data_IF_110460654292
#
_entry.id   IF_110460654292
#
_cell.length_a   1.000
_cell.length_b   1.000
_cell.length_c   1.000
_cell.angle_alpha   90.00
_cell.angle_beta   90.00
_cell.angle_gamma   90.00
#
_symmetry.space_group_name_H-M   'P 1'
#
loop_
_entity.id
_entity.type
_entity.pdbx_description
1 polymer ?
#
# COMPACT_ATOMS: atom_id res chain seq x y z
N UNK A 1 15.69 22.40 41.07
CA UNK A 1 15.26 22.87 39.68
C UNK A 1 15.14 21.22 39.25
N UNK A 2 13.64 20.98 38.70
CA UNK A 2 12.84 19.85 38.67
C UNK A 2 13.79 18.52 37.54
N UNK A 3 14.29 17.28 37.90
CA UNK A 3 13.94 16.53 37.16
C UNK A 3 13.11 16.16 36.33
N UNK A 4 12.66 16.52 35.15
CA UNK A 4 11.67 16.21 34.16
C UNK A 4 11.92 14.71 33.35
N UNK A 5 12.29 13.72 34.01
CA UNK A 5 12.33 12.37 33.49
C UNK A 5 10.85 11.89 33.17
N UNK A 6 10.26 12.57 31.86
CA UNK A 6 9.07 12.08 31.41
C UNK A 6 9.16 10.53 31.96
N UNK A 7 7.94 10.11 32.61
CA UNK A 7 8.21 9.14 33.03
C UNK A 7 7.40 7.65 31.62
N UNK A 8 8.67 6.88 31.15
CA UNK A 8 7.60 6.07 30.28
C UNK A 8 6.74 5.17 30.87
N UNK A 9 5.52 5.23 30.67
CA UNK A 9 5.02 4.50 30.72
C UNK A 9 5.29 3.04 30.59
N UNK A 10 5.55 2.10 31.89
CA UNK A 10 6.00 0.24 31.65
C UNK A 10 4.95 -0.58 30.85
N UNK A 11 3.81 -0.07 30.47
CA UNK A 11 2.88 -0.56 30.02
C UNK A 11 2.81 -0.53 28.41
N UNK A 12 3.59 0.67 27.76
CA UNK A 12 3.87 0.61 26.47
C UNK A 12 5.22 0.19 25.53
N UNK A 13 5.49 -1.07 26.02
CA UNK A 13 7.19 -1.40 25.81
C UNK A 13 7.15 -2.11 24.83
N UNK A 14 7.91 -1.63 23.55
CA UNK A 14 8.50 -1.58 22.50
C UNK A 14 9.97 -1.56 22.26
N UNK A 15 10.59 -2.52 21.04
CA UNK A 15 11.76 -2.98 20.89
C UNK A 15 11.72 -3.06 18.99
N UNK A 16 12.92 -1.61 19.27
CA UNK A 16 13.50 -1.58 17.90
C UNK A 16 14.60 -2.13 17.98
N UNK A 17 15.17 -3.05 16.74
CA UNK A 17 16.40 -4.01 16.92
C UNK A 17 16.95 -3.45 15.57
N UNK A 18 18.21 -2.60 15.35
CA UNK A 18 18.38 -2.01 14.13
C UNK A 18 19.16 -3.42 13.58
N UNK A 19 19.43 -3.92 12.25
CA UNK A 19 20.39 -4.97 11.55
C UNK A 19 20.07 -6.06 12.49
N UNK A 20 19.27 -6.58 12.67
CA UNK A 20 18.65 -7.86 13.28
C UNK A 20 19.16 -9.12 12.29
N UNK A 21 18.34 -8.63 11.05
CA UNK A 21 18.32 -9.43 9.95
C UNK A 21 20.05 -9.11 8.87
N UNK A 22 20.87 -9.62 8.64
CA UNK A 22 21.76 -9.39 7.06
C UNK A 22 20.84 -8.76 6.13
N UNK A 23 21.56 -8.35 5.23
CA UNK A 23 21.11 -7.29 3.69
C UNK A 23 20.93 -8.79 3.06
N UNK A 24 21.87 -9.64 3.39
CA UNK A 24 21.48 -11.01 2.53
C UNK A 24 20.27 -12.31 3.10
N UNK A 25 20.23 -11.87 3.95
CA UNK A 25 19.26 -12.44 4.62
C UNK A 25 17.63 -12.35 4.25
N UNK A 26 17.55 -10.40 4.30
CA UNK A 26 16.48 -9.67 3.42
C UNK A 26 16.66 -9.92 2.06
N UNK A 27 17.58 -10.18 1.22
CA UNK A 27 17.49 -10.31 -0.02
C UNK A 27 17.27 -11.67 -0.96
N UNK A 28 17.36 -12.90 0.18
CA UNK A 28 16.78 -13.89 0.08
C UNK A 28 15.13 -14.28 0.81
N UNK A 29 14.70 -13.88 1.30
CA UNK A 29 13.27 -13.59 1.77
C UNK A 29 12.54 -13.16 0.66
N UNK A 30 13.31 -11.82 0.26
CA UNK A 30 12.66 -11.77 -0.90
C UNK A 30 12.37 -12.20 -2.13
N UNK A 31 13.68 -12.53 -2.71
CA UNK A 31 13.53 -13.18 -3.36
C UNK A 31 12.39 -14.79 -3.58
N UNK A 32 12.19 -15.45 -2.49
CA UNK A 32 11.30 -16.35 -1.91
C UNK A 32 9.95 -15.91 -1.81
N UNK A 33 9.45 -14.42 -1.33
CA UNK A 33 8.54 -13.87 -1.66
C UNK A 33 7.62 -13.37 -2.95
N UNK A 34 8.80 -12.71 -3.84
CA UNK A 34 8.62 -12.55 -5.21
C UNK A 34 8.47 -13.57 -6.18
N UNK A 35 9.28 -14.79 -5.80
CA UNK A 35 8.75 -16.30 -6.48
C UNK A 35 7.47 -16.70 -5.93
N UNK A 36 7.29 -16.87 -5.05
CA UNK A 36 6.39 -17.45 -4.54
C UNK A 36 4.73 -16.75 -3.26
N UNK A 37 5.13 -15.43 -3.77
CA UNK A 37 3.64 -15.13 -3.45
C UNK A 37 2.64 -15.56 -4.24
N UNK A 38 1.51 -15.12 -2.94
CA UNK A 38 0.12 -14.82 -3.73
C UNK A 38 -0.56 -13.93 -3.44
N UNK A 39 -1.59 -12.95 -3.94
CA UNK A 39 -2.67 -12.15 -3.89
C UNK A 39 -3.08 -12.36 -2.20
N UNK A 40 -3.20 -11.50 -1.69
CA UNK A 40 -3.19 -11.72 0.17
C UNK A 40 -5.04 -11.42 0.01
N UNK A 41 -5.21 -11.06 1.54
CA UNK A 41 -6.79 -11.32 1.76
C UNK A 41 -7.27 -10.18 1.52
N UNK A 42 -6.38 -8.60 1.37
CA UNK A 42 -6.47 -7.03 1.12
C UNK A 42 -5.86 -6.90 -0.49
N UNK A 43 -6.96 -6.00 -0.55
CA UNK A 43 -6.25 -4.90 -1.85
C UNK A 43 -5.26 -4.81 -1.83
N UNK A 44 -4.50 -5.00 -3.29
CA UNK A 44 -2.46 -4.65 -2.97
C UNK A 44 -2.12 -5.06 -2.24
N UNK A 45 -2.39 -6.32 -1.75
CA UNK A 45 -1.22 -7.09 -0.66
C UNK A 45 -1.04 -8.45 -0.80
N UNK A 46 0.24 -8.77 -0.77
CA UNK A 46 0.62 -10.22 -1.36
C UNK A 46 1.36 -10.50 0.09
N UNK A 47 1.27 -12.07 0.07
CA UNK A 47 1.60 -12.98 1.24
C UNK A 47 2.14 -14.08 0.76
N UNK A 48 3.01 -14.34 0.81
CA UNK A 48 3.79 -15.45 0.95
C UNK A 48 4.28 -16.40 2.61
N UNK A 49 3.13 -17.34 2.94
CA UNK A 49 2.87 -18.19 3.97
C UNK A 49 4.24 -19.42 3.90
N UNK A 50 3.96 -20.16 5.29
CA UNK A 50 4.61 -21.23 5.04
C UNK A 50 3.93 -22.49 4.56
N UNK A 51 2.77 -22.38 4.87
CA UNK A 51 1.74 -23.53 4.51
C UNK A 51 1.51 -22.96 2.86
N UNK A 52 1.48 -21.90 2.50
CA UNK A 52 1.45 -21.97 1.10
C UNK A 52 2.89 -22.22 0.66
N UNK A 53 4.35 -22.27 1.04
CA UNK A 53 5.54 -22.93 0.00
C UNK A 53 5.30 -24.50 0.44
N UNK A 54 4.65 -25.06 1.32
CA UNK A 54 4.75 -26.70 1.47
C UNK A 54 3.44 -26.71 0.02
N UNK A 55 1.59 -26.43 -0.06
CA UNK A 55 0.85 -26.29 -1.12
C UNK A 55 1.66 -26.29 -2.42
N UNK A 56 2.63 -25.48 -2.56
CA UNK A 56 3.00 -24.76 -3.98
C UNK A 56 4.46 -25.90 -4.46
N UNK A 57 4.81 -27.22 -3.53
CA UNK A 57 5.52 -27.71 -3.96
C UNK A 57 6.93 -27.11 -3.86
N UNK A 58 7.29 -26.37 -2.94
CA UNK A 58 8.38 -25.42 -2.60
C UNK A 58 8.97 -25.78 -0.84
N UNK A 59 8.62 -26.60 -0.11
CA UNK A 59 9.25 -26.74 1.20
C UNK A 59 10.11 -26.58 1.72
N UNK A 60 11.40 -26.98 0.53
CA UNK A 60 12.84 -26.27 1.15
C UNK A 60 12.63 -24.85 1.32
N UNK A 61 12.16 -23.96 0.59
CA UNK A 61 12.14 -22.68 0.96
C UNK A 61 11.95 -21.96 2.08
N UNK A 62 11.22 -22.87 3.22
CA UNK A 62 10.75 -22.88 4.71
C UNK A 62 12.35 -22.60 5.50
N UNK A 63 13.05 -23.36 4.89
CA UNK A 63 14.49 -23.48 5.81
C UNK A 63 14.65 -21.93 6.19
N UNK A 64 14.86 -21.08 5.46
CA UNK A 64 15.08 -19.37 5.94
C UNK A 64 13.97 -18.79 6.83
N UNK A 65 12.72 -19.16 6.74
CA UNK A 65 11.38 -18.22 7.58
C UNK A 65 11.90 -19.04 8.92
N UNK A 66 12.60 -20.42 9.35
CA UNK A 66 11.88 -21.24 10.51
C UNK A 66 13.49 -20.53 11.65
N UNK A 67 14.57 -20.15 10.73
CA UNK A 67 15.96 -19.71 10.94
C UNK A 67 15.50 -18.28 11.77
N UNK A 68 15.21 -18.05 11.28
CA UNK A 68 14.74 -15.86 11.24
C UNK A 68 13.92 -16.33 12.56
N UNK A 69 12.56 -16.40 12.03
CA UNK A 69 11.77 -16.90 13.02
C UNK A 69 11.74 -17.70 14.67
N UNK A 70 12.78 -18.36 14.98
CA UNK A 70 13.17 -19.01 15.94
C UNK A 70 14.23 -17.68 16.72
N UNK A 71 15.16 -17.17 16.16
CA UNK A 71 16.26 -15.94 16.54
C UNK A 71 15.07 -15.08 17.02
N UNK A 72 14.07 -14.73 16.30
CA UNK A 72 12.72 -13.20 16.68
C UNK A 72 11.89 -14.20 18.40
N UNK A 73 11.61 -15.17 17.95
CA UNK A 73 11.40 -15.90 19.25
C UNK A 73 12.29 -15.39 20.46
N UNK A 74 13.24 -16.07 20.56
CA UNK A 74 14.13 -15.92 21.73
C UNK A 74 14.11 -14.27 21.98
N UNK A 75 14.24 -13.22 21.22
CA UNK A 75 14.30 -12.00 21.32
C UNK A 75 13.20 -10.86 22.20
N UNK A 76 11.78 -11.92 21.32
CA UNK A 76 10.83 -11.65 22.23
C UNK A 76 10.42 -11.92 23.20
N UNK A 77 11.03 -13.21 23.93
CA UNK A 77 10.61 -13.56 25.47
C UNK A 77 11.82 -12.77 26.32
N UNK A 78 13.17 -13.01 25.38
CA UNK A 78 14.35 -11.82 26.15
C UNK A 78 13.60 -10.66 26.89
N UNK A 79 12.78 -9.89 25.83
CA UNK A 79 12.41 -8.82 25.78
C UNK A 79 11.40 -8.57 26.95
N UNK A 80 10.17 -9.30 26.94
CA UNK A 80 9.34 -9.45 27.77
C UNK A 80 9.47 -10.38 28.87
N UNK A 81 10.47 -11.11 29.06
CA UNK A 81 10.94 -11.77 30.36
C UNK A 81 10.13 -13.09 30.60
N UNK A 82 9.91 -13.72 29.33
CA UNK A 82 9.08 -14.66 29.42
C UNK A 82 9.55 -16.04 28.25
N UNK A 83 10.79 -15.98 29.04
CA UNK A 83 11.17 -16.92 28.34
C UNK A 83 10.76 -19.04 27.93
N UNK A 84 11.00 -19.43 27.03
CA UNK A 84 10.02 -20.65 26.69
C UNK A 84 8.52 -21.07 27.41
N UNK A 85 7.77 -19.53 27.05
CA UNK A 85 6.27 -19.58 27.04
C UNK A 85 5.62 -19.50 25.62
N UNK A 86 5.83 -18.66 24.47
CA UNK A 86 5.83 -18.44 23.84
C UNK A 86 5.61 -19.49 22.59
N UNK A 87 4.41 -19.57 21.87
CA UNK A 87 4.42 -19.98 20.76
C UNK A 87 4.14 -19.23 19.66
N UNK A 88 4.96 -19.61 18.34
CA UNK A 88 4.36 -19.03 17.08
C UNK A 88 3.21 -19.08 16.47
N UNK A 89 2.29 -18.17 16.56
CA UNK A 89 1.09 -18.64 15.35
C UNK A 89 0.85 -18.46 13.62
N UNK A 90 1.81 -17.50 13.50
CA UNK A 90 1.62 -16.56 12.33
C UNK A 90 3.52 -16.61 11.73
N UNK A 91 3.81 -17.04 10.55
CA UNK A 91 4.90 -16.75 10.29
C UNK A 91 5.18 -16.53 8.56
N UNK A 92 4.79 -15.13 7.91
CA UNK A 92 5.06 -15.12 6.41
C UNK A 92 5.68 -13.70 6.25
N UNK A 93 5.97 -13.47 4.68
CA UNK A 93 6.77 -12.55 4.17
C UNK A 93 5.07 -11.29 3.73
N UNK A 94 4.97 -10.68 4.05
CA UNK A 94 3.87 -9.79 3.19
C UNK A 94 4.43 -8.93 2.77
N UNK A 95 3.57 -8.17 1.35
CA UNK A 95 4.37 -7.02 0.51
C UNK A 95 3.14 -6.24 0.23
N UNK A 96 3.01 -4.50 0.55
CA UNK A 96 2.51 -3.86 0.66
C UNK A 96 2.61 -2.93 -1.01
N UNK A 97 1.97 -2.97 -2.04
CA UNK A 97 1.95 -2.36 -2.96
C UNK A 97 1.28 -1.24 -2.73
N UNK A 98 1.10 -0.15 -4.27
CA UNK A 98 0.54 0.24 -4.12
C UNK A 98 -0.71 0.81 -3.99
N UNK A 99 -0.75 1.82 -2.93
CA UNK A 99 -2.60 1.53 -2.62
C UNK A 99 -3.10 0.75 -1.58
N UNK A 100 -2.59 0.38 -1.03
CA UNK A 100 -2.23 -0.64 0.17
C UNK A 100 -2.49 0.54 1.61
N UNK A 101 -3.32 -0.17 1.98
CA UNK A 101 -3.16 0.75 3.63
C UNK A 101 -3.94 -0.37 4.80
N UNK A 102 -3.32 -0.28 5.77
CA UNK A 102 -4.51 -0.52 6.97
C UNK A 102 -4.29 0.71 8.40
N UNK A 103 -5.96 0.53 8.39
CA UNK A 103 -6.53 1.78 8.88
C UNK A 103 -6.04 1.35 10.74
N UNK A 104 -6.19 2.40 11.60
CA UNK A 104 -5.92 1.84 13.00
C UNK A 104 -6.31 0.80 13.63
N UNK A 105 -5.46 -0.89 14.40
CA UNK A 105 -5.94 -1.56 15.01
C UNK A 105 -4.72 -2.29 15.66
N UNK A 106 -5.83 -3.01 16.63
CA UNK A 106 -4.82 -3.86 17.46
C UNK A 106 -4.63 -4.72 16.56
N UNK A 107 -3.48 -5.83 16.52
CA UNK A 107 -3.32 -7.34 15.82
C UNK A 107 -4.10 -8.30 17.16
N UNK A 108 -4.71 -8.32 18.02
CA UNK A 108 -5.38 -9.55 18.86
C UNK A 108 -7.13 -9.03 18.63
N UNK A 109 -7.14 -7.85 17.58
CA UNK A 109 -8.55 -7.06 17.50
C UNK A 109 -9.76 -7.94 16.94
N UNK A 110 -9.60 -8.87 17.21
CA UNK A 110 -10.82 -10.53 16.89
C UNK A 110 -10.54 -11.71 17.67
N UNK A 111 -12.04 -12.20 18.00
CA UNK A 111 -12.37 -13.30 19.08
C UNK A 111 -10.73 -14.19 18.53
N UNK A 112 -10.65 -14.71 17.54
CA UNK A 112 -9.85 -16.07 17.26
C UNK A 112 -8.44 -15.34 17.17
N UNK A 113 -8.35 -14.46 17.70
CA UNK A 113 -7.12 -13.76 17.54
C UNK A 113 -6.68 -12.89 19.11
N UNK A 114 -6.82 -13.39 19.97
CA UNK A 114 -6.98 -12.90 21.46
C UNK A 114 -6.05 -13.43 22.28
N UNK A 115 -5.37 -14.65 21.97
CA UNK A 115 -4.43 -15.39 21.95
C UNK A 115 -2.67 -14.84 21.79
N UNK A 116 -3.20 -13.76 20.92
CA UNK A 116 -1.62 -13.25 20.63
C UNK A 116 -1.27 -12.22 21.44
N UNK A 117 0.02 -12.63 22.64
CA UNK A 117 0.37 -11.78 22.93
C UNK A 117 1.49 -10.31 22.93
N UNK A 118 2.26 -11.13 21.70
CA UNK A 118 3.35 -10.19 20.41
C UNK A 118 3.44 -10.46 19.63
N UNK A 119 3.59 -9.32 18.97
CA UNK A 119 4.23 -9.21 17.39
C UNK A 119 5.43 -8.57 17.33
N UNK A 120 6.16 -9.52 16.00
CA UNK A 120 7.65 -9.11 15.84
C UNK A 120 7.33 -8.72 14.40
N UNK A 121 7.91 -7.54 14.07
CA UNK A 121 7.70 -7.00 12.59
C UNK A 121 8.84 -7.16 11.98
N UNK A 122 9.65 -7.74 10.96
CA UNK A 122 10.81 -7.70 10.49
C UNK A 122 10.92 -6.85 8.77
N UNK A 123 11.46 -5.88 8.74
CA UNK A 123 11.48 -4.80 7.44
C UNK A 123 12.94 -5.47 6.36
N UNK A 124 12.38 -5.86 5.62
CA UNK A 124 13.21 -6.28 4.23
C UNK A 124 13.54 -5.26 3.38
N UNK A 125 13.39 -3.94 3.31
CA UNK A 125 13.29 -2.80 2.49
C UNK A 125 12.99 -1.67 3.25
N UNK A 126 13.81 -0.73 2.66
CA UNK A 126 14.46 0.20 3.44
C UNK A 126 13.74 1.66 2.56
N UNK A 127 12.80 2.24 3.70
CA UNK A 127 12.09 3.71 3.43
C UNK A 127 12.88 4.73 2.54
N UNK A 128 12.51 5.33 1.71
CA UNK A 128 13.28 6.46 0.82
C UNK A 128 14.02 5.72 0.37
N UNK A 129 14.57 4.30 0.51
CA UNK A 129 15.35 3.75 -0.75
C UNK A 129 14.61 3.07 -1.82
N UNK A 130 13.93 2.17 -1.11
CA UNK A 130 13.25 0.97 -2.21
C UNK A 130 11.75 1.49 -2.31
N UNK A 131 10.98 2.23 -0.88
CA UNK A 131 9.49 2.96 -1.81
C UNK A 131 9.47 3.81 -0.46
N UNK A 132 8.54 4.83 -1.12
CA UNK A 132 7.89 5.32 -0.09
C UNK A 132 6.38 5.32 0.38
N UNK A 133 6.12 6.76 1.30
CA UNK A 133 4.31 6.20 1.95
C UNK A 133 4.90 4.73 2.72
N UNK A 134 4.02 4.02 3.21
CA UNK A 134 3.60 3.05 3.76
C UNK A 134 4.09 3.00 4.93
N UNK A 135 4.52 4.02 5.89
CA UNK A 135 5.38 4.71 7.25
C UNK A 135 4.18 3.12 8.17
N UNK A 136 4.99 2.91 9.53
CA UNK A 136 4.32 2.55 10.30
C UNK A 136 4.49 3.02 11.60
N UNK A 137 3.24 3.40 11.70
CA UNK A 137 2.59 4.67 12.78
C UNK A 137 1.88 3.71 14.15
N UNK A 138 2.31 4.00 15.40
CA UNK A 138 1.80 3.87 16.31
C UNK A 138 1.04 5.09 17.24
N UNK A 139 -0.37 4.99 17.08
CA UNK A 139 -1.13 5.91 17.81
C UNK A 139 -0.67 6.74 19.00
N UNK A 140 0.14 6.22 20.29
CA UNK A 140 0.53 6.45 21.31
C UNK A 140 1.92 6.34 21.93
N UNK A 141 2.60 6.43 22.42
CA UNK A 141 3.88 6.08 23.17
C UNK A 141 5.16 6.40 22.54
N UNK A 142 6.04 6.28 22.46
CA UNK A 142 7.47 6.37 21.70
C UNK A 142 7.85 4.88 21.71
N UNK A 143 8.76 5.08 20.34
CA UNK A 143 8.46 5.48 19.28
C UNK A 143 7.31 6.13 18.53
N UNK A 144 6.51 6.97 18.34
CA UNK A 144 4.88 6.75 17.49
C UNK A 144 5.27 6.52 16.03
N UNK A 145 6.63 6.21 15.47
CA UNK A 145 6.98 6.13 14.18
C UNK A 145 7.97 5.31 13.56
N UNK A 146 7.79 4.14 13.31
CA UNK A 146 8.69 3.41 12.68
C UNK A 146 8.89 3.51 11.31
N UNK A 147 10.64 3.95 11.28
CA UNK A 147 10.84 3.84 10.20
C UNK A 147 11.54 2.90 9.30
N UNK A 148 11.07 2.04 8.19
CA UNK A 148 11.23 0.32 8.02
C UNK A 148 12.32 0.77 7.02
N UNK A 149 13.72 0.06 7.61
CA UNK A 149 14.66 0.02 7.29
C UNK A 149 15.38 -1.44 6.92
N UNK A 150 15.83 -2.37 6.19
CA UNK A 150 16.11 -3.15 5.26
C UNK A 150 16.92 -3.82 7.13
N UNK A 151 16.52 -5.18 7.25
CA UNK A 151 17.25 -5.42 8.50
C UNK A 151 16.65 -5.21 9.64
N UNK A 152 15.85 -4.54 9.86
CA UNK A 152 15.30 -3.79 11.15
C UNK A 152 14.24 -4.52 11.66
N UNK A 153 13.96 -4.76 12.87
CA UNK A 153 12.19 -5.47 13.80
C UNK A 153 12.46 -4.44 14.62
N UNK A 154 10.85 -4.65 14.28
CA UNK A 154 10.22 -3.72 15.44
C UNK A 154 8.93 -5.02 16.12
N UNK A 155 9.56 -4.91 17.77
CA UNK A 155 8.91 -5.87 18.40
C UNK A 155 7.91 -4.71 19.43
N UNK A 156 6.60 -5.04 19.61
CA UNK A 156 5.67 -4.73 20.43
C UNK A 156 4.61 -5.50 20.92
N UNK A 157 3.46 -5.11 21.70
CA UNK A 157 2.39 -6.28 22.20
C UNK A 157 1.36 -6.04 21.25
N UNK A 158 0.68 -6.79 21.53
CA UNK A 158 -0.59 -7.36 20.29
C UNK A 158 -2.04 -6.58 20.69
N UNK A 159 -1.80 -6.18 21.80
CA UNK A 159 -3.31 -5.88 22.06
C UNK A 159 -3.18 -3.89 22.28
N UNK A 160 -4.05 -3.30 22.99
CA UNK A 160 -4.79 -1.95 22.94
C UNK A 160 -3.38 -0.83 23.66
N UNK A 161 -2.28 -1.80 23.99
CA UNK A 161 -1.00 -1.04 24.30
C UNK A 161 -0.29 -0.04 22.85
N UNK A 162 -0.58 -1.06 22.19
CA UNK A 162 -0.16 -0.78 20.59
C UNK A 162 -1.15 -0.65 19.40
N UNK A 163 -2.03 0.30 19.43
CA UNK A 163 -2.93 0.46 18.13
C UNK A 163 -1.76 0.98 17.33
N UNK A 164 -1.62 0.65 16.10
CA UNK A 164 -0.81 1.07 15.03
C UNK A 164 -1.36 0.78 13.31
N UNK A 165 -0.98 1.71 12.58
CA UNK A 165 -1.86 1.64 11.31
C UNK A 165 -0.45 1.73 10.30
N UNK A 166 -1.05 1.54 9.06
CA UNK A 166 0.21 1.56 7.80
C UNK A 166 -0.43 2.40 7.01
N UNK A 167 0.32 3.87 6.27
CA UNK A 167 -0.29 4.99 5.74
C UNK A 167 -0.59 4.28 4.02
N UNK A 168 -1.69 5.22 3.55
CA UNK A 168 -1.27 4.43 1.89
C UNK A 168 -0.43 5.54 1.48
N UNK A 169 0.13 5.31 0.81
CA UNK A 169 0.99 6.18 -0.66
C UNK A 169 -0.49 6.72 -1.66
N UNK A 170 -0.95 8.06 -1.25
CA UNK A 170 -1.57 8.68 -2.14
C UNK A 170 -1.20 8.68 -3.38
N UNK A 171 -1.87 8.34 -4.79
CA UNK A 171 -1.35 7.79 -6.09
C UNK A 171 -1.79 9.60 -6.52
N UNK A 172 -0.92 10.62 -7.09
CA UNK A 172 -1.19 11.78 -7.88
C UNK A 172 -0.78 11.55 -9.02
N UNK A 173 -1.56 12.66 -9.80
CA UNK A 173 -1.49 12.86 -10.88
C UNK A 173 0.01 14.18 -10.95
N UNK A 174 1.21 14.19 -12.09
CA UNK A 174 1.89 15.50 -12.04
C UNK A 174 1.96 16.01 -13.74
N UNK A 175 2.05 17.11 -13.86
CA UNK A 175 2.60 17.42 -15.22
C UNK A 175 2.93 18.62 -15.70
N UNK A 176 4.33 18.81 -16.25
CA UNK A 176 5.21 19.91 -15.90
C UNK A 176 5.60 20.15 -14.54
N UNK A 177 6.00 21.25 -14.30
CA UNK A 177 5.63 21.57 -12.85
C UNK A 177 4.69 21.73 -11.78
N UNK A 178 3.80 21.03 -11.98
CA UNK A 178 2.49 21.24 -11.63
C UNK A 178 1.74 19.72 -10.85
N UNK A 179 1.34 19.52 -10.09
CA UNK A 179 0.49 18.45 -9.02
C UNK A 179 -0.62 19.05 -9.25
N UNK A 180 -1.07 17.49 -9.10
CA UNK A 180 -2.92 17.90 -9.14
C UNK A 180 -3.17 17.10 -7.76
N UNK A 181 -3.53 17.29 -6.75
CA UNK A 181 -3.64 17.11 -5.49
C UNK A 181 -4.36 16.24 -4.99
N UNK A 182 -5.55 15.86 -6.16
CA UNK A 182 -6.61 14.75 -5.87
C UNK A 182 -5.63 13.77 -5.75
N UNK A 183 -5.94 12.47 -5.18
CA UNK A 183 -5.38 10.98 -4.63
C UNK A 183 -6.05 10.46 -5.72
N UNK A 184 -5.62 9.48 -6.06
CA UNK A 184 -6.42 8.36 -6.98
C UNK A 184 -6.15 6.70 -6.48
N UNK A 185 -7.13 5.77 -6.21
CA UNK A 185 -6.82 5.01 -5.62
C UNK A 185 -6.11 4.14 -6.53
N UNK A 186 -5.69 4.27 -7.52
CA UNK A 186 -4.22 2.94 -8.41
C UNK A 186 -4.29 3.70 -9.73
N UNK A 187 -3.14 3.13 -10.50
CA UNK A 187 -3.12 4.08 -12.01
C UNK A 187 -4.41 2.82 -12.80
N UNK A 188 -4.85 2.53 -12.35
CA UNK A 188 -5.94 2.09 -13.42
C UNK A 188 -7.14 2.74 -13.16
N UNK A 189 -7.56 3.30 -12.07
CA UNK A 189 -7.99 4.55 -12.02
C UNK A 189 -7.89 6.09 -12.24
N UNK A 190 -6.14 6.47 -12.24
CA UNK A 190 -5.81 7.41 -12.74
C UNK A 190 -5.76 7.42 -14.32
N UNK A 191 -5.69 6.71 -14.90
CA UNK A 191 -6.21 6.48 -16.64
C UNK A 191 -6.73 6.36 -17.12
N UNK A 192 -7.75 5.78 -16.35
CA UNK A 192 -9.61 5.94 -16.79
C UNK A 192 -9.81 7.79 -16.33
N UNK A 193 -9.47 8.12 -15.11
CA UNK A 193 -9.85 9.54 -15.32
C UNK A 193 -9.00 10.38 -16.55
N UNK A 194 -8.01 10.05 -17.10
CA UNK A 194 -7.07 10.91 -18.13
C UNK A 194 -8.04 10.33 -19.68
N UNK A 195 -8.59 8.89 -19.84
CA UNK A 195 -9.49 8.72 -20.75
C UNK A 195 -10.74 9.23 -20.75
N UNK A 196 -11.43 9.42 -19.85
CA UNK A 196 -12.37 10.11 -19.77
C UNK A 196 -12.73 11.57 -20.00
N UNK A 197 -11.66 11.78 -19.35
CA UNK A 197 -11.27 13.69 -20.08
C UNK A 197 -11.21 13.97 -21.25
N UNK A 198 -10.08 12.96 -22.03
CA UNK A 198 -9.71 13.06 -23.80
C UNK A 198 -10.91 12.58 -24.52
N UNK A 199 -11.72 11.70 -23.93
CA UNK A 199 -13.60 11.40 -24.60
C UNK A 199 -14.56 12.40 -24.85
N UNK A 200 -14.65 12.56 -23.28
CA UNK A 200 -15.94 14.19 -23.10
C UNK A 200 -15.74 15.28 -24.10
N UNK A 201 -13.72 15.38 -24.18
CA UNK A 201 -13.71 16.87 -25.18
C UNK A 201 -13.60 17.69 -24.64
N UNK A 202 -13.01 18.92 -24.61
CA UNK A 202 -13.51 20.39 -24.16
C UNK A 202 -14.46 20.81 -24.55
N UNK A 203 -15.91 20.96 -23.74
CA UNK A 203 -17.33 21.54 -24.27
C UNK A 203 -16.89 23.24 -23.03
N UNK A 204 -16.73 23.84 -23.88
CA UNK A 204 -16.55 25.17 -23.69
C UNK A 204 -17.92 25.74 -22.65
N UNK A 205 -18.53 24.88 -21.91
CA UNK A 205 -19.65 26.20 -21.28
C UNK A 205 -19.37 25.99 -19.19
N UNK A 206 -19.65 27.02 -18.99
CA UNK A 206 -19.30 27.74 -17.58
C UNK A 206 -18.52 27.22 -17.12
N UNK A 207 -16.96 27.24 -16.84
CA UNK A 207 -15.90 27.02 -15.90
C UNK A 207 -15.67 27.73 -14.95
N UNK A 208 -16.72 29.04 -14.86
CA UNK A 208 -16.13 30.07 -14.36
C UNK A 208 -16.81 29.54 -12.33
N UNK A 209 -16.05 28.70 -11.84
CA UNK A 209 -16.59 28.20 -10.68
C UNK A 209 -16.07 27.07 -9.98
N UNK A 210 -15.09 26.45 -10.60
CA UNK A 210 -14.70 25.10 -10.01
C UNK A 210 -13.08 25.38 -10.09
N UNK A 211 -13.10 26.46 -8.56
CA UNK A 211 -11.58 25.56 -7.88
C UNK A 211 -10.26 25.63 -8.23
N UNK A 212 -9.89 26.58 -8.75
CA UNK A 212 -8.18 26.32 -8.09
C UNK A 212 -7.52 25.87 -7.24
N UNK A 213 -8.62 24.87 -6.52
CA UNK A 213 -7.59 24.64 -4.88
C UNK A 213 -7.17 22.55 -5.52
N UNK A 214 -7.16 22.36 -6.50
CA UNK A 214 -6.51 21.13 -6.52
C UNK A 214 -5.73 21.17 -7.12
N UNK A 215 -4.63 21.90 -7.01
CA UNK A 215 -3.01 22.37 -7.63
C UNK A 215 -2.30 22.86 -7.12
N UNK A 216 -1.12 22.32 -7.06
CA UNK A 216 0.05 22.46 -6.61
C UNK A 216 1.12 22.44 -7.14
N UNK A 217 2.21 23.18 -7.02
CA UNK A 217 3.50 23.23 -7.10
C UNK A 217 4.41 22.21 -7.17
N UNK A 218 5.13 21.62 -7.64
CA UNK A 218 6.03 20.78 -7.26
C UNK A 218 6.98 20.80 -6.51
N UNK A 219 7.81 20.15 -5.67
CA UNK A 219 8.91 20.67 -4.89
C UNK A 219 10.60 20.43 -6.15
N UNK A 220 11.55 20.94 -5.48
CA UNK A 220 12.28 21.00 -6.64
C UNK A 220 12.74 19.07 -7.05
N UNK A 221 13.30 18.53 -5.59
CA UNK A 221 13.23 17.03 -5.85
C UNK A 221 12.24 16.16 -6.84
N UNK A 222 11.05 16.43 -6.34
CA UNK A 222 9.52 16.35 -6.81
C UNK A 222 9.83 16.29 -8.43
N UNK A 223 10.47 17.74 -9.13
CA UNK A 223 10.69 18.37 -10.31
C UNK A 223 11.69 17.61 -10.95
N UNK A 224 12.89 17.28 -10.07
CA UNK A 224 14.05 16.65 -10.73
C UNK A 224 13.99 14.79 -10.84
N UNK A 225 13.08 14.35 -10.55
CA UNK A 225 12.44 12.69 -10.74
C UNK A 225 11.40 12.75 -12.08
N UNK A 226 10.83 13.89 -12.35
CA UNK A 226 9.50 13.68 -13.44
C UNK A 226 10.61 14.19 -14.85
N UNK A 227 11.50 15.25 -14.52
CA UNK A 227 12.43 15.36 -15.25
C UNK A 227 13.68 14.38 -15.97
N UNK A 228 13.59 13.48 -14.86
CA UNK A 228 14.48 11.83 -14.94
C UNK A 228 13.49 10.86 -15.89
N UNK A 229 12.34 10.94 -15.65
CA UNK A 229 11.10 10.07 -15.99
C UNK A 229 11.51 9.99 -17.85
N UNK A 230 11.94 9.72 -18.55
CA UNK A 230 11.78 9.32 -20.08
C UNK A 230 11.14 8.44 -20.34
N UNK A 231 10.00 9.08 -21.14
CA UNK A 231 8.84 7.75 -21.78
C UNK A 231 9.54 7.16 -23.16
N UNK A 232 9.65 6.15 -23.38
CA UNK A 232 9.93 5.55 -24.32
C UNK A 232 9.50 4.46 -25.01
N UNK A 233 8.68 5.04 -26.36
CA UNK A 233 7.87 3.46 -26.82
C UNK A 233 8.61 2.85 -27.60
N UNK A 234 9.06 1.90 -26.66
CA UNK A 234 9.73 0.70 -27.20
C UNK A 234 9.91 -0.09 -28.89
N UNK A 235 8.27 -0.07 -29.69
CA UNK A 235 7.93 -1.03 -30.62
C UNK A 235 7.18 -0.62 -32.25
N UNK A 236 6.01 0.34 -31.72
CA UNK A 236 5.98 1.09 -32.57
C UNK A 236 5.19 2.45 -32.39
N UNK A 237 6.37 3.69 -33.09
CA UNK A 237 5.78 4.82 -32.75
C UNK A 237 4.35 5.44 -33.27
N UNK A 238 3.83 4.66 -34.69
CA UNK A 238 3.20 4.14 -35.56
C UNK A 238 1.70 4.07 -35.06
N UNK A 239 1.88 2.88 -34.52
CA UNK A 239 0.73 2.15 -33.93
C UNK A 239 0.08 3.15 -32.46
N UNK A 240 1.27 3.94 -31.77
CA UNK A 240 0.80 4.66 -30.64
C UNK A 240 0.47 5.89 -30.85
N UNK A 241 0.97 6.17 -31.81
CA UNK A 241 0.82 7.93 -32.71
C UNK A 241 -1.24 7.32 -33.43
N UNK A 242 -1.06 6.39 -33.56
CA UNK A 242 -2.67 5.65 -34.35
C UNK A 242 -3.17 5.71 -33.28
N UNK A 243 -3.72 4.49 -32.04
CA UNK A 243 -4.53 4.40 -31.34
C UNK A 243 -4.52 5.95 -30.05
N UNK A 244 -3.67 6.65 -29.81
CA UNK A 244 -3.86 7.33 -29.03
C UNK A 244 -3.57 8.92 -29.27
N UNK A 245 -3.87 9.18 -30.28
CA UNK A 245 -3.93 10.61 -31.20
C UNK A 245 -5.15 10.30 -31.46
N UNK A 246 -6.30 11.14 -31.20
CA UNK A 246 -6.73 11.67 -32.07
C UNK A 246 -6.28 13.20 -32.21
N UNK A 247 -6.27 13.55 -34.03
CA UNK A 247 -5.75 14.76 -34.35
C UNK A 247 -6.41 16.10 -33.61
N UNK A 248 -7.58 16.28 -32.94
CA UNK A 248 -8.38 17.11 -32.03
C UNK A 248 -7.07 17.17 -30.95
N UNK A 249 -6.70 16.40 -30.40
CA UNK A 249 -6.21 16.62 -29.12
C UNK A 249 -4.88 17.38 -29.44
N UNK A 250 -4.21 17.30 -30.14
CA UNK A 250 -2.77 18.12 -29.69
C UNK A 250 -2.98 19.80 -30.25
N UNK A 251 -3.79 20.26 -30.20
CA UNK A 251 -4.03 21.60 -30.38
C UNK A 251 -4.35 22.40 -29.06
N UNK A 252 -5.19 21.26 -28.02
CA UNK A 252 -5.36 22.49 -26.83
C UNK A 252 -4.59 22.02 -25.39
N UNK A 253 -4.07 23.26 -25.39
CA UNK A 253 -3.22 23.03 -23.74
C UNK A 253 -3.96 22.52 -22.90
N UNK A 254 -3.36 21.51 -22.13
CA UNK A 254 -4.43 20.65 -20.98
C UNK A 254 -4.43 21.14 -19.85
N UNK A 255 -6.30 21.58 -20.11
CA UNK A 255 -5.95 22.53 -18.49
C UNK A 255 -6.61 21.66 -17.07
N UNK A 256 -6.06 21.90 -16.36
CA UNK A 256 -6.21 21.19 -14.97
C UNK A 256 -7.87 21.17 -14.20
N UNK A 257 -8.20 22.28 -14.70
CA UNK A 257 -9.63 23.04 -14.19
C UNK A 257 -10.30 21.81 -14.41
N UNK A 258 -10.50 21.56 -16.31
CA UNK A 258 -11.40 20.82 -16.65
C UNK A 258 -11.04 19.84 -16.56
N UNK A 259 -9.82 18.72 -16.49
CA UNK A 259 -9.19 17.92 -15.79
C UNK A 259 -10.35 17.55 -14.61
N UNK A 260 -10.19 18.60 -13.36
CA UNK A 260 -10.99 18.50 -12.59
C UNK A 260 -12.10 17.93 -12.60
N UNK A 261 -12.92 18.91 -12.96
CA UNK A 261 -14.50 18.68 -13.58
C UNK A 261 -14.66 17.36 -14.25
N UNK A 262 -13.79 16.71 -14.75
CA UNK A 262 -14.05 15.51 -15.78
C UNK A 262 -14.04 14.16 -14.66
N UNK A 263 -12.84 14.57 -13.38
CA UNK A 263 -12.75 13.30 -12.47
C UNK A 263 -13.94 13.34 -11.58
N UNK A 264 -14.58 14.39 -11.23
CA UNK A 264 -15.67 14.33 -10.33
C UNK A 264 -17.18 14.26 -11.38
N UNK A 265 -16.79 14.19 -12.36
CA UNK A 265 -18.14 13.35 -13.80
C UNK A 265 -18.14 12.09 -13.70
N UNK A 266 -16.93 11.27 -14.12
CA UNK A 266 -16.42 10.51 -13.63
C UNK A 266 -16.47 9.32 -12.82
N UNK A 267 -16.49 10.40 -11.80
CA UNK A 267 -17.02 9.85 -10.15
C UNK A 267 -18.31 9.26 -10.37
N UNK A 268 -19.33 10.33 -10.67
CA UNK A 268 -20.69 10.65 -10.76
C UNK A 268 -21.26 9.40 -11.90
N UNK A 269 -20.47 9.57 -12.41
CA UNK A 269 -20.50 7.99 -13.99
C UNK A 269 -20.53 7.08 -13.56
N UNK A 270 -19.88 6.36 -12.60
CA UNK A 270 -19.08 5.11 -12.29
C UNK A 270 -20.24 5.17 -10.91
N UNK A 271 -20.65 6.34 -9.97
CA UNK A 271 -21.28 5.75 -9.39
C UNK A 271 -23.15 5.00 -9.89
N UNK A 272 -23.39 5.88 -10.48
CA UNK A 272 -24.80 5.99 -11.60
C UNK A 272 -24.56 4.82 -11.77
N UNK A 273 -23.34 4.24 -12.64
CA UNK A 273 -23.64 2.75 -13.29
C UNK A 273 -23.74 1.57 -12.45
N UNK A 274 -22.33 2.08 -11.34
CA UNK A 274 -22.72 0.62 -10.22
C UNK A 274 -24.06 0.66 -9.46
N UNK A 275 -24.58 1.30 -9.65
CA UNK A 275 -26.49 1.65 -9.06
C UNK A 275 -27.02 0.84 -9.80
N UNK A 276 -27.34 1.15 -11.06
CA UNK A 276 -27.67 0.10 -12.16
C UNK A 276 -27.39 -1.14 -12.66
N UNK A 277 -25.96 -1.54 -12.05
CA UNK A 277 -25.51 -2.97 -11.98
C UNK A 277 -25.99 -3.59 -10.91
N UNK A 278 -26.19 -3.20 -9.78
CA UNK A 278 -26.55 -3.65 -8.43
C UNK A 278 -27.91 -3.67 -8.51
N UNK A 279 -28.85 -3.08 -9.33
CA UNK A 279 -30.47 -3.08 -9.27
C UNK A 279 -30.16 -4.16 -10.19
N UNK A 280 -29.78 -4.50 -11.02
CA UNK A 280 -29.55 -5.75 -12.29
C UNK A 280 -29.18 -7.04 -11.92
N UNK A 281 -28.42 -7.38 -10.74
CA UNK A 281 -27.83 -8.28 -10.44
C UNK A 281 -29.08 -9.10 -10.10
N UNK A 282 -29.75 -9.10 -9.35
CA UNK A 282 -31.49 -9.82 -9.16
C UNK A 282 -31.83 -10.68 -10.82
N UNK A 283 -32.19 -9.68 -11.74
CA UNK A 283 -32.65 -9.91 -12.65
C UNK A 283 -31.25 -10.89 -13.68
N UNK A 284 -30.37 -10.59 -13.70
CA UNK A 284 -29.19 -11.59 -13.92
C UNK A 284 -29.20 -12.87 -13.51
N UNK A 285 -29.68 -12.95 -12.27
CA UNK A 285 -29.47 -14.46 -11.51
C UNK A 285 -30.86 -15.00 -11.89
N UNK A 286 -31.95 -14.27 -12.16
CA UNK A 286 -33.03 -15.54 -12.38
C UNK A 286 -32.89 -15.48 -14.01
N UNK A 287 -32.10 -14.66 -14.73
CA UNK A 287 -31.95 -15.63 -16.00
C UNK A 287 -30.75 -15.91 -16.83
N UNK A 288 -29.74 -16.51 -15.00
CA UNK A 288 -28.91 -17.57 -15.08
C UNK A 288 -27.53 -16.57 -15.89
N UNK A 289 -27.53 -15.72 -16.07
CA UNK A 289 -26.30 -14.97 -17.05
C UNK A 289 -25.15 -14.63 -15.57
N UNK A 290 -25.58 -14.71 -14.75
CA UNK A 290 -24.36 -14.76 -13.33
C UNK A 290 -24.83 -15.93 -12.46
N UNK A 291 -23.52 -16.63 -11.86
CA UNK A 291 -23.93 -18.14 -11.05
C UNK A 291 -23.05 -17.55 -9.88
N UNK A 292 -23.56 -18.58 -8.41
CA UNK A 292 -23.07 -17.88 -7.34
C UNK A 292 -21.70 -18.94 -7.76
N UNK A 293 -20.34 -18.13 -7.71
CA UNK A 293 -19.32 -19.00 -7.16
C UNK A 293 -19.59 -20.03 -5.80
N UNK A 294 -19.67 -21.18 -5.72
CA UNK A 294 -19.45 -22.05 -4.34
C UNK A 294 -18.20 -22.13 -4.20
N UNK A 295 -18.02 -21.44 -3.02
CA UNK A 295 -16.32 -21.93 -2.74
C UNK A 295 -16.04 -22.93 -1.67
#
# INVERSE_FOLDING_TARGET
MGDDTIGENPNQARLIIPDFLSLQECKELEFIHRSCSTVGYRPNVFSTTLSHLIATNSPHLIIPFLSIRDRLKEKVEEFFGCEYELSVEFTGLISWTRGASIGWHTDDNRPYLKQRHFTAVCYLNTYGQDFKGGLFHFRDGHPNTVVPTAGAVSIYTADDRNVHSVDEQPLQLARSNVLFEQEFTNVLHALQAVQFYLWKGTTPEDSEGVRRRKISLLSELEQGKVASMKSMFVKDNELANKMFRDDKCCLHEFDWAEFAVSVDELERYSRRLQKELVMSLPHWKTQQIIYKATL
#
